data_IF_336993159592
#
_entry.id   IF_336993159592
#
_cell.length_a   1.000
_cell.length_b   1.000
_cell.length_c   1.000
_cell.angle_alpha   90.00
_cell.angle_beta   90.00
_cell.angle_gamma   90.00
#
_symmetry.space_group_name_H-M   'P 1'
#
loop_
_entity.id
_entity.type
_entity.pdbx_description
1 polymer ?
#
# COMPACT_ATOMS: atom_id res chain seq x y z
N UNK A 1 4.07 -18.25 23.11
CA UNK A 1 6.10 -17.97 23.21
C UNK A 1 6.30 -16.74 22.37
N UNK A 2 7.19 -15.19 22.88
CA UNK A 2 7.18 -14.37 22.43
C UNK A 2 8.79 -14.46 21.68
N UNK A 3 8.54 -14.86 20.50
CA UNK A 3 9.86 -14.57 19.34
C UNK A 3 10.42 -12.88 19.39
N UNK A 4 11.58 -12.54 19.16
CA UNK A 4 12.23 -11.39 19.33
C UNK A 4 12.27 -11.55 17.68
N UNK A 5 12.31 -10.19 17.19
CA UNK A 5 12.55 -10.14 16.07
C UNK A 5 13.84 -9.84 15.67
N UNK A 6 14.01 -11.01 14.55
CA UNK A 6 15.00 -11.17 13.93
C UNK A 6 16.09 -10.01 13.09
N UNK A 7 16.72 -9.63 13.70
CA UNK A 7 17.53 -8.51 12.88
C UNK A 7 18.78 -8.77 11.93
N UNK A 8 18.82 -8.54 11.22
CA UNK A 8 19.86 -8.81 9.91
C UNK A 8 21.01 -7.76 9.69
N UNK A 9 20.86 -6.15 10.36
CA UNK A 9 21.34 -4.96 10.17
C UNK A 9 22.04 -4.79 11.37
N UNK A 10 23.04 -4.00 11.06
CA UNK A 10 23.41 -3.46 12.46
C UNK A 10 22.94 -2.05 12.41
N UNK A 11 23.24 -1.69 13.43
CA UNK A 11 22.90 -0.10 13.66
C UNK A 11 23.23 0.95 12.76
N UNK A 12 24.68 0.74 12.71
CA UNK A 12 25.22 1.85 11.73
C UNK A 12 25.29 1.41 10.29
N UNK A 13 24.68 0.28 9.77
CA UNK A 13 24.27 -0.12 8.64
C UNK A 13 22.54 0.44 8.70
N UNK A 14 22.11 0.13 9.11
CA UNK A 14 20.72 1.25 9.21
C UNK A 14 20.57 3.08 9.04
N UNK A 15 21.97 3.06 9.28
CA UNK A 15 22.31 4.73 9.61
C UNK A 15 22.94 5.24 8.38
N UNK A 16 23.51 3.93 7.69
CA UNK A 16 24.24 4.48 6.09
C UNK A 16 23.09 4.51 5.24
N UNK A 17 21.96 3.40 5.45
CA UNK A 17 20.34 2.87 4.54
C UNK A 17 19.48 4.57 4.56
N UNK A 18 19.63 4.98 6.05
CA UNK A 18 19.02 5.98 6.38
C UNK A 18 19.28 7.24 5.95
N UNK A 19 20.61 7.78 5.61
CA UNK A 19 21.43 9.04 5.65
C UNK A 19 21.15 8.93 4.09
N UNK A 20 21.94 8.46 3.13
CA UNK A 20 21.46 7.73 1.68
C UNK A 20 20.72 7.64 0.96
N UNK A 21 19.19 6.98 2.08
CA UNK A 21 17.64 7.77 1.51
C UNK A 21 17.53 9.27 1.33
N UNK A 22 17.68 9.75 2.67
CA UNK A 22 17.51 10.97 2.53
C UNK A 22 18.48 11.73 1.70
N UNK A 23 19.82 11.62 1.37
CA UNK A 23 20.80 12.39 0.05
C UNK A 23 20.20 12.49 -0.82
N UNK A 24 19.71 10.66 -1.34
CA UNK A 24 19.18 10.59 -2.62
C UNK A 24 17.53 11.24 -2.75
N UNK A 25 16.79 11.38 -1.82
CA UNK A 25 15.80 12.28 -1.71
C UNK A 25 15.70 14.14 -2.13
N UNK A 26 17.13 14.49 -1.19
CA UNK A 26 17.60 15.84 -1.11
C UNK A 26 17.70 16.29 -2.28
N UNK A 27 18.97 15.48 -3.19
CA UNK A 27 20.16 15.64 -4.31
C UNK A 27 18.85 15.03 -5.71
N UNK A 28 18.76 14.24 -5.63
CA UNK A 28 17.92 13.73 -7.14
C UNK A 28 16.58 13.85 -6.79
N UNK A 29 15.65 13.53 -5.85
CA UNK A 29 14.58 13.64 -5.56
C UNK A 29 13.53 12.74 -6.31
N UNK A 30 12.30 13.37 -6.54
CA UNK A 30 11.24 12.01 -6.77
C UNK A 30 10.35 13.07 -8.19
N UNK A 31 10.28 12.68 -9.42
CA UNK A 31 9.30 12.79 -10.14
C UNK A 31 7.97 12.46 -9.75
N UNK A 32 7.18 14.00 -9.87
CA UNK A 32 5.86 14.24 -9.80
C UNK A 32 5.18 14.35 -10.88
N UNK A 33 4.27 14.01 -11.50
CA UNK A 33 3.83 14.33 -12.53
C UNK A 33 2.11 15.23 -12.97
N UNK A 34 2.19 14.90 -11.72
CA UNK A 34 0.65 16.21 -11.32
C UNK A 34 1.10 17.43 -10.38
N UNK A 35 1.17 18.55 -10.91
CA UNK A 35 0.78 20.16 -10.84
C UNK A 35 0.59 20.06 -9.44
N UNK A 36 -0.71 20.30 -9.30
CA UNK A 36 -1.17 20.21 -8.05
C UNK A 36 -0.14 19.69 -6.36
N UNK A 37 0.36 18.34 -6.90
CA UNK A 37 1.05 17.31 -5.56
C UNK A 37 2.04 18.52 -5.77
N UNK A 38 3.30 18.83 -7.26
CA UNK A 38 4.24 19.02 -6.64
C UNK A 38 4.12 20.78 -6.22
N UNK A 39 2.99 21.58 -6.05
CA UNK A 39 2.62 23.17 -5.63
C UNK A 39 2.59 22.19 -4.26
N UNK A 40 1.85 21.62 -3.51
CA UNK A 40 1.90 21.39 -2.39
C UNK A 40 3.06 20.79 -1.92
N UNK A 41 3.82 20.20 -1.95
CA UNK A 41 5.49 19.80 -2.05
C UNK A 41 6.22 21.43 -1.75
N UNK A 42 5.76 22.41 -2.33
CA UNK A 42 6.70 23.59 -2.44
C UNK A 42 6.05 24.05 -1.15
N UNK A 43 4.67 24.45 -1.11
CA UNK A 43 4.59 25.00 0.13
C UNK A 43 4.45 24.50 1.02
N UNK A 44 4.96 23.01 1.32
CA UNK A 44 5.64 22.51 2.31
C UNK A 44 7.19 22.39 2.58
N UNK A 45 7.99 23.26 1.43
CA UNK A 45 9.64 23.38 1.59
C UNK A 45 10.48 22.32 0.81
N UNK A 46 9.59 21.70 -0.03
CA UNK A 46 9.72 21.07 -1.08
C UNK A 46 10.83 21.86 -2.20
N UNK A 47 11.66 20.94 -2.74
CA UNK A 47 12.52 22.25 -4.36
C UNK A 47 11.72 21.95 -5.24
N UNK A 48 10.61 22.49 -6.41
CA UNK A 48 11.33 22.12 -7.44
C UNK A 48 11.54 21.86 -8.76
N UNK A 49 12.57 21.73 -8.97
CA UNK A 49 13.23 21.30 -10.08
C UNK A 49 12.42 22.33 -11.46
N UNK A 50 13.14 23.39 -11.52
CA UNK A 50 12.14 24.57 -12.31
C UNK A 50 11.97 23.79 -13.85
N UNK A 51 13.03 23.00 -14.42
CA UNK A 51 13.04 22.35 -16.02
C UNK A 51 12.67 21.16 -15.70
N UNK A 52 12.26 20.31 -15.22
CA UNK A 52 11.69 19.20 -15.10
C UNK A 52 10.94 18.91 -13.74
N UNK A 53 9.93 17.76 -13.83
CA UNK A 53 8.67 17.13 -13.11
C UNK A 53 9.35 16.61 -11.48
N UNK A 54 10.60 16.90 -11.31
CA UNK A 54 11.31 16.10 -10.19
C UNK A 54 11.10 17.38 -9.39
N UNK A 55 10.63 16.63 -7.44
CA UNK A 55 10.71 17.68 -6.63
C UNK A 55 11.61 16.91 -5.51
N UNK A 56 12.63 17.90 -5.34
CA UNK A 56 13.68 17.63 -4.10
C UNK A 56 13.26 17.96 -2.51
N UNK A 57 13.44 16.77 -1.85
CA UNK A 57 12.76 16.59 -0.31
C UNK A 57 14.07 17.44 0.68
N UNK A 58 14.37 18.34 0.86
CA UNK A 58 15.58 19.37 1.84
C UNK A 58 15.67 17.97 3.39
N UNK A 59 16.60 17.54 4.04
CA UNK A 59 16.66 16.29 4.88
C UNK A 59 15.67 16.93 6.23
N UNK A 60 16.07 18.20 6.40
CA UNK A 60 15.17 18.86 7.42
C UNK A 60 14.11 18.50 7.31
N UNK A 61 13.50 19.31 6.17
CA UNK A 61 12.21 19.35 5.76
C UNK A 61 11.11 17.87 6.28
N UNK A 62 12.33 16.84 5.92
CA UNK A 62 11.79 15.46 5.30
C UNK A 62 11.84 14.49 6.99
N UNK A 63 13.03 15.35 7.64
CA UNK A 63 12.54 14.39 9.36
C UNK A 63 11.75 15.16 10.20
N UNK A 64 11.35 16.62 10.15
CA UNK A 64 10.41 17.07 10.39
C UNK A 64 8.80 16.93 10.15
N UNK A 65 8.57 16.68 8.79
CA UNK A 65 7.46 16.16 8.56
C UNK A 65 7.17 14.63 9.37
N UNK A 66 8.02 13.78 9.49
CA UNK A 66 8.09 12.24 9.74
C UNK A 66 7.42 12.84 11.07
N UNK A 67 8.12 13.34 12.18
CA UNK A 67 7.71 13.72 12.92
C UNK A 67 6.19 13.74 13.76
N UNK A 68 5.35 14.08 12.40
CA UNK A 68 3.53 14.38 12.16
C UNK A 68 3.55 12.71 11.96
N UNK A 69 4.33 11.57 11.71
CA UNK A 69 3.57 10.39 11.78
C UNK A 69 2.93 9.70 12.57
N UNK A 70 2.07 8.96 13.27
CA UNK A 70 1.85 8.78 14.16
C UNK A 70 2.49 7.08 14.58
N UNK A 71 2.49 6.96 15.78
CA UNK A 71 3.29 5.50 15.68
C UNK A 71 2.39 4.36 15.77
N UNK A 72 0.92 4.70 15.66
CA UNK A 72 0.10 3.55 15.64
C UNK A 72 -1.58 4.38 15.30
N UNK A 73 -2.46 3.39 14.41
CA UNK A 73 -3.74 3.66 14.27
C UNK A 73 -4.51 2.86 14.18
N UNK A 74 -5.95 2.64 14.48
CA UNK A 74 -6.89 1.89 14.32
C UNK A 74 -7.53 2.12 12.83
N UNK A 75 -7.69 0.86 12.33
CA UNK A 75 -8.49 0.90 11.17
C UNK A 75 -9.69 0.38 10.95
N UNK A 76 -10.88 0.77 10.50
CA UNK A 76 -12.21 0.36 11.29
C UNK A 76 -12.66 -0.58 9.84
N UNK A 77 -13.67 -1.12 10.07
CA UNK A 77 -14.70 -1.94 8.67
C UNK A 77 -15.72 -0.92 8.39
N UNK A 78 -16.27 -1.18 7.64
CA UNK A 78 -17.40 -0.28 6.62
C UNK A 78 -18.47 0.39 8.03
N UNK A 79 -19.06 -1.07 8.52
CA UNK A 79 -20.06 -0.87 9.44
C UNK A 79 -19.42 -0.50 11.20
N UNK A 80 -18.05 -0.96 11.33
CA UNK A 80 -17.58 -0.33 12.45
C UNK A 80 -17.60 -1.71 13.45
N UNK A 81 -18.24 -2.65 13.50
CA UNK A 81 -18.00 -3.53 13.76
C UNK A 81 -16.62 -4.52 14.08
N UNK A 82 -15.89 -4.10 12.96
CA UNK A 82 -14.48 -4.74 12.77
C UNK A 82 -13.74 -3.75 12.80
N UNK A 83 -12.50 -3.92 13.53
CA UNK A 83 -11.16 -3.33 13.55
C UNK A 83 -10.07 -4.03 14.02
N UNK A 84 -8.80 -3.22 13.03
CA UNK A 84 -7.60 -3.76 14.09
C UNK A 84 -6.75 -2.50 14.02
N UNK A 85 -5.79 -2.55 14.96
CA UNK A 85 -4.21 -1.78 15.31
C UNK A 85 -3.33 -2.09 13.99
N UNK A 86 -3.16 -0.67 13.58
CA UNK A 86 -1.76 -1.16 12.40
C UNK A 86 -0.68 -0.01 13.42
N UNK A 87 0.89 -1.10 13.73
CA UNK A 87 1.44 -0.84 13.80
C UNK A 87 2.67 -1.32 13.93
N UNK A 88 4.11 -1.21 14.52
CA UNK A 88 5.51 -1.54 14.01
C UNK A 88 5.84 -2.88 15.03
N UNK A 89 4.64 -3.28 16.13
CA UNK A 89 5.17 -4.66 16.85
C UNK A 89 3.90 -5.70 16.71
N UNK A 90 2.66 -5.43 16.21
CA UNK A 90 1.64 -7.13 15.88
C UNK A 90 2.08 -6.84 14.12
N UNK A 91 1.29 -8.16 14.21
CA UNK A 91 1.96 -8.62 12.36
C UNK A 91 -0.06 -8.48 12.37
N UNK A 92 -0.47 -8.08 11.27
CA UNK A 92 -1.99 -8.56 10.79
C UNK A 92 -1.29 -8.85 9.25
N UNK A 93 -2.46 -9.78 8.70
CA UNK A 93 -1.97 -10.64 7.42
C UNK A 93 -3.75 -9.79 6.92
N UNK A 94 -2.94 -9.82 5.34
CA UNK A 94 -4.27 -9.24 4.38
C UNK A 94 -3.70 -10.22 2.84
N UNK A 95 -4.96 -9.98 2.26
CA UNK A 95 -4.54 -10.62 0.62
C UNK A 95 -4.33 -9.67 -0.13
N UNK A 96 -3.59 -9.79 -1.24
CA UNK A 96 -3.21 -8.85 -2.32
C UNK A 96 -2.66 -9.68 -3.29
N UNK A 97 -2.99 -9.68 -4.49
CA UNK A 97 -3.00 -10.23 -5.92
C UNK A 97 -3.17 -9.79 -7.16
N UNK A 98 -4.28 -9.04 -7.41
CA UNK A 98 -4.90 -8.66 -8.46
C UNK A 98 -4.91 -9.88 -9.36
N UNK A 99 -4.42 -10.71 -9.48
CA UNK A 99 -4.38 -11.80 -11.25
C UNK A 99 -5.52 -11.64 -11.67
N UNK A 100 -5.33 -11.51 -12.97
CA UNK A 100 -6.06 -11.30 -14.65
C UNK A 100 -6.84 -12.69 -15.01
N UNK A 101 -6.21 -13.43 -14.22
CA UNK A 101 -6.15 -15.30 -14.46
C UNK A 101 -6.31 -15.96 -13.14
N UNK A 102 -7.20 -17.15 -12.98
CA UNK A 102 -7.54 -17.81 -11.90
C UNK A 102 -6.83 -18.97 -12.67
N UNK A 103 -6.74 -19.93 -11.33
CA UNK A 103 -6.78 -21.85 -11.76
C UNK A 103 -8.08 -22.12 -11.47
N UNK A 104 -8.96 -22.60 -12.07
CA UNK A 104 -10.15 -23.31 -11.58
C UNK A 104 -9.69 -24.69 -12.12
N UNK A 105 -10.20 -25.66 -11.13
CA UNK A 105 -9.76 -27.62 -11.42
C UNK A 105 -11.03 -27.73 -11.77
N UNK A 106 -12.06 -27.31 -11.79
CA UNK A 106 -13.16 -27.63 -12.01
C UNK A 106 -13.57 -26.97 -13.45
N UNK A 107 -13.32 -26.33 -14.40
CA UNK A 107 -13.65 -25.86 -15.35
C UNK A 107 -12.50 -26.05 -16.54
N UNK A 108 -13.36 -26.44 -17.56
CA UNK A 108 -12.88 -26.85 -18.99
C UNK A 108 -11.44 -26.34 -19.28
N UNK A 109 -11.50 -25.28 -19.15
CA UNK A 109 -10.24 -24.88 -19.38
C UNK A 109 -9.55 -24.24 -17.55
N UNK A 110 -8.18 -24.62 -17.40
CA UNK A 110 -7.90 -24.85 -15.84
C UNK A 110 -7.26 -23.41 -15.64
N UNK A 111 -6.93 -22.59 -17.12
CA UNK A 111 -6.60 -21.23 -16.79
C UNK A 111 -7.88 -20.46 -17.04
N UNK A 112 -8.54 -19.90 -16.49
CA UNK A 112 -9.86 -18.97 -17.14
C UNK A 112 -9.56 -17.35 -16.96
N UNK A 113 -9.48 -16.38 -17.35
CA UNK A 113 -9.90 -14.85 -17.17
C UNK A 113 -10.43 -14.60 -16.12
N UNK A 114 -10.36 -13.97 -15.29
CA UNK A 114 -11.18 -13.89 -13.58
C UNK A 114 -12.35 -12.65 -13.73
N UNK A 115 -13.69 -13.12 -13.19
CA UNK A 115 -14.93 -11.94 -13.34
C UNK A 115 -15.21 -11.61 -12.24
N UNK A 116 -15.90 -10.58 -11.76
CA UNK A 116 -16.65 -10.69 -10.81
C UNK A 116 -17.15 -11.67 -9.69
N UNK A 117 -17.24 -12.64 -10.20
CA UNK A 117 -18.32 -13.67 -9.57
C UNK A 117 -17.31 -14.22 -8.86
N UNK A 118 -16.05 -14.62 -9.43
CA UNK A 118 -14.54 -14.48 -8.75
C UNK A 118 -13.86 -13.67 -7.60
N UNK A 119 -14.36 -12.67 -7.68
CA UNK A 119 -13.72 -11.66 -6.88
C UNK A 119 -14.80 -11.78 -5.69
N UNK A 120 -15.82 -11.39 -6.56
CA UNK A 120 -16.78 -11.74 -4.94
C UNK A 120 -17.01 -13.20 -3.99
N UNK A 121 -16.16 -14.61 -4.42
CA UNK A 121 -15.89 -15.44 -4.19
C UNK A 121 -14.99 -15.44 -3.12
N UNK A 122 -13.66 -14.99 -3.57
CA UNK A 122 -12.39 -14.80 -3.04
C UNK A 122 -12.79 -13.91 -1.70
N UNK A 123 -13.31 -13.07 -1.80
CA UNK A 123 -13.99 -12.33 -0.44
C UNK A 123 -14.42 -12.96 0.64
N UNK A 124 -15.51 -13.46 -0.51
CA UNK A 124 -16.36 -14.40 1.14
C UNK A 124 -14.96 -15.78 1.29
N UNK A 125 -14.22 -16.32 1.08
CA UNK A 125 -13.02 -16.90 1.56
C UNK A 125 -11.99 -15.72 2.73
N UNK A 126 -11.61 -14.91 1.98
CA UNK A 126 -11.21 -14.10 2.90
C UNK A 126 -12.01 -14.07 4.33
N UNK A 127 -13.23 -13.12 4.64
CA UNK A 127 -14.33 -12.81 5.49
C UNK A 127 -14.20 -14.40 6.27
N UNK A 128 -14.01 -15.13 5.85
CA UNK A 128 -14.13 -16.50 6.67
C UNK A 128 -12.85 -16.98 7.33
N UNK A 129 -11.92 -16.16 6.80
CA UNK A 129 -10.62 -16.80 7.47
C UNK A 129 -10.08 -15.97 9.24
N UNK A 130 -10.18 -16.51 9.99
CA UNK A 130 -9.89 -16.19 11.11
C UNK A 130 -8.71 -15.57 11.39
N UNK A 131 -7.56 -15.36 10.56
CA UNK A 131 -5.94 -14.75 10.41
C UNK A 131 -6.26 -13.82 9.64
N UNK A 132 -7.04 -13.33 8.79
CA UNK A 132 -7.16 -12.74 7.21
C UNK A 132 -7.50 -11.66 7.63
N UNK A 133 -7.41 -10.56 7.89
CA UNK A 133 -7.71 -9.08 8.94
C UNK A 133 -8.33 -8.14 7.87
N UNK A 134 -7.89 -8.18 6.29
CA UNK A 134 -8.04 -7.09 5.51
C UNK A 134 -8.05 -7.83 3.80
N UNK A 135 -8.76 -7.28 2.97
CA UNK A 135 -8.95 -7.81 1.59
C UNK A 135 -8.39 -6.44 1.09
N UNK A 136 -7.86 -6.15 -0.39
CA UNK A 136 -7.72 -5.90 -1.57
C UNK A 136 -8.62 -6.25 -2.72
N UNK A 137 -8.28 -5.54 -3.82
CA UNK A 137 -8.86 -6.13 -5.17
C UNK A 137 -8.02 -7.57 -5.17
N UNK A 138 -8.60 -8.77 -4.64
CA UNK A 138 -7.58 -10.05 -4.97
C UNK A 138 -7.60 -10.94 -5.53
N UNK A 139 -8.46 -10.44 -6.50
CA UNK A 139 -8.74 -10.70 -8.33
C UNK A 139 -9.38 -9.92 -9.02
N UNK A 140 -8.72 -9.50 -10.17
CA UNK A 140 -9.13 -8.44 -11.44
C UNK A 140 -10.67 -8.97 -12.07
N UNK A 141 -11.64 -8.23 -11.77
CA UNK A 141 -12.76 -8.93 -12.63
C UNK A 141 -12.87 -8.39 -14.08
N UNK A 142 -12.67 -9.03 -14.75
CA UNK A 142 -12.36 -8.49 -16.43
C UNK A 142 -13.56 -7.97 -17.36
N UNK A 143 -14.59 -8.54 -16.68
CA UNK A 143 -16.15 -8.43 -16.94
C UNK A 143 -17.00 -6.88 -16.70
N UNK A 144 -16.34 -6.10 -16.13
CA UNK A 144 -16.66 -4.98 -15.58
C UNK A 144 -16.10 -3.99 -16.73
N UNK A 145 -16.65 -2.53 -16.43
CA UNK A 145 -15.94 -1.78 -17.07
C UNK A 145 -14.54 -0.86 -16.17
N UNK A 146 -13.80 -1.01 -16.95
CA UNK A 146 -12.57 -0.35 -16.20
C UNK A 146 -12.86 1.20 -15.26
N UNK A 147 -13.45 1.92 -15.50
CA UNK A 147 -14.05 2.75 -15.13
C UNK A 147 -15.09 2.44 -13.50
N UNK A 148 -15.06 1.55 -13.81
CA UNK A 148 -16.63 1.14 -12.38
C UNK A 148 -15.93 0.27 -11.50
N UNK A 149 -14.29 -0.59 -11.43
CA UNK A 149 -14.06 -1.99 -11.42
C UNK A 149 -14.25 -1.43 -9.75
N UNK A 150 -13.54 -0.25 -9.16
CA UNK A 150 -13.30 -0.21 -7.80
C UNK A 150 -14.64 -0.15 -7.19
N UNK A 151 -15.70 0.73 -7.73
CA UNK A 151 -17.15 0.49 -7.02
C UNK A 151 -17.98 -0.65 -6.93
N UNK A 152 -17.44 -1.43 -8.15
CA UNK A 152 -18.49 -3.19 -7.80
C UNK A 152 -17.02 -3.64 -6.88
N UNK A 153 -16.01 -4.13 -7.29
CA UNK A 153 -15.43 -4.82 -6.00
C UNK A 153 -15.85 -4.06 -4.42
N UNK A 154 -15.54 -2.67 -4.12
CA UNK A 154 -16.01 -2.55 -2.67
C UNK A 154 -17.88 -2.61 -2.22
N UNK A 155 -18.47 -2.58 -3.34
CA UNK A 155 -19.79 -2.78 -2.52
C UNK A 155 -20.60 -4.12 -3.25
N UNK A 156 -20.07 -4.77 -3.47
CA UNK A 156 -21.19 -6.20 -4.32
C UNK A 156 -20.22 -7.20 -3.97
#
# INVERSE_FOLDING_TARGET
MKLKKLEVLSKEEIEIITSSALRILETIGIKIDDEKTRKLCEEKGAILDGKSFFVKFPENITKDLLKLVPESFKLHGPDGTFNFEVNTKTTQFATIGTPVRIYDPLGKNKLKKSVLADTIQQIRVVDSLENVHCSHIDVWPSDIKFTAVHAHCLYQ
#
